data_IF_119739694402
#
_entry.id   IF_119739694402
#
_cell.length_a   1.000
_cell.length_b   1.000
_cell.length_c   1.000
_cell.angle_alpha   90.00
_cell.angle_beta   90.00
_cell.angle_gamma   90.00
#
_symmetry.space_group_name_H-M   'P 1'
#
loop_
_entity.id
_entity.type
_entity.pdbx_description
1 polymer ?
#
# COMPACT_ATOMS: atom_id res chain seq x y z
N UNK A 1 -6.08 8.45 -10.01
CA UNK A 1 -5.68 8.72 -8.47
C UNK A 1 -6.46 7.55 -7.50
N UNK A 2 -5.35 6.93 -7.03
CA UNK A 2 -5.81 5.33 -6.18
C UNK A 2 -5.84 6.23 -4.48
N UNK A 3 -6.67 5.43 -4.17
CA UNK A 3 -7.11 5.57 -2.18
C UNK A 3 -5.42 4.89 -2.07
N UNK A 4 -4.64 5.06 -1.68
CA UNK A 4 -3.18 5.05 -0.80
C UNK A 4 -3.04 4.73 0.14
N UNK A 5 -4.48 3.27 0.52
CA UNK A 5 -4.13 2.71 2.08
C UNK A 5 -3.05 2.09 2.55
N UNK A 6 -2.10 2.00 0.95
CA UNK A 6 -0.62 1.16 1.54
C UNK A 6 0.37 1.99 1.84
N UNK A 7 0.49 3.62 2.11
CA UNK A 7 1.04 3.96 2.68
C UNK A 7 0.75 4.19 4.11
N UNK A 8 1.50 3.86 4.71
CA UNK A 8 1.75 3.94 6.79
C UNK A 8 0.49 4.85 7.11
N UNK A 9 -0.52 4.25 7.51
CA UNK A 9 -1.39 5.06 8.37
C UNK A 9 -1.99 3.78 9.53
N UNK A 10 -1.38 4.00 10.67
CA UNK A 10 -1.70 3.01 11.66
C UNK A 10 -2.93 3.05 11.85
N UNK A 11 -4.37 2.91 11.41
CA UNK A 11 -5.48 2.86 11.88
C UNK A 11 -5.80 1.86 13.19
N UNK A 12 -6.04 2.67 14.16
CA UNK A 12 -6.65 2.47 15.65
C UNK A 12 -8.22 2.51 15.67
N UNK A 13 -8.57 1.13 15.27
CA UNK A 13 -9.81 1.44 15.46
C UNK A 13 -10.62 1.93 16.64
N UNK A 14 -11.11 3.28 16.71
CA UNK A 14 -11.65 3.67 18.12
C UNK A 14 -13.33 2.28 18.37
N UNK A 15 -12.82 1.23 18.91
CA UNK A 15 -13.38 0.57 19.30
C UNK A 15 -14.68 1.21 20.14
N UNK A 16 -15.80 0.63 20.19
CA UNK A 16 -16.84 1.28 20.50
C UNK A 16 -16.41 0.58 22.01
N UNK A 17 -16.08 1.58 22.75
CA UNK A 17 -15.32 1.14 23.96
C UNK A 17 -16.54 2.04 25.14
N UNK A 18 -17.51 1.62 25.44
CA UNK A 18 -19.03 1.54 26.67
C UNK A 18 -17.88 1.87 27.91
N UNK A 19 -16.84 2.73 27.79
CA UNK A 19 -16.25 3.71 29.27
C UNK A 19 -17.19 4.74 29.34
N UNK A 20 -17.46 5.00 30.67
CA UNK A 20 -18.51 6.02 31.36
C UNK A 20 -17.89 7.69 30.79
N UNK A 21 -16.68 7.61 31.06
CA UNK A 21 -15.92 8.74 30.21
C UNK A 21 -14.94 8.62 29.21
N UNK A 22 -15.81 7.97 28.18
CA UNK A 22 -15.16 8.49 26.67
C UNK A 22 -15.43 9.73 26.32
N UNK A 23 -14.42 10.54 25.98
CA UNK A 23 -14.42 11.82 25.26
C UNK A 23 -14.10 11.99 23.78
N UNK A 24 -15.29 11.67 22.82
CA UNK A 24 -15.19 11.21 21.32
C UNK A 24 -14.05 12.77 20.78
N UNK A 25 -13.88 14.01 21.64
CA UNK A 25 -13.10 15.08 21.20
C UNK A 25 -11.75 15.00 21.60
N UNK A 26 -11.55 13.87 22.57
CA UNK A 26 -10.15 13.76 22.64
C UNK A 26 -9.78 12.69 21.93
N UNK A 27 -10.29 11.46 22.03
CA UNK A 27 -9.90 10.56 21.23
C UNK A 27 -9.90 11.15 19.57
N UNK A 28 -10.33 12.09 18.84
CA UNK A 28 -10.46 12.30 17.43
C UNK A 28 -9.22 13.85 17.51
N UNK A 29 -8.60 14.13 18.40
CA UNK A 29 -7.80 14.76 18.89
C UNK A 29 -6.77 14.35 18.56
N UNK A 30 -6.43 13.13 19.19
CA UNK A 30 -5.46 12.40 19.61
C UNK A 30 -5.20 11.78 18.21
N UNK A 31 -5.98 11.22 17.14
CA UNK A 31 -6.39 10.72 16.04
C UNK A 31 -5.64 11.97 14.79
N UNK A 32 -6.15 12.64 14.73
CA UNK A 32 -5.68 14.09 14.03
C UNK A 32 -4.21 14.13 14.50
N UNK A 33 -3.78 14.08 15.67
CA UNK A 33 -2.29 14.44 15.75
C UNK A 33 -1.52 13.23 15.56
N UNK A 34 -1.87 11.80 15.30
CA UNK A 34 -0.93 10.84 14.98
C UNK A 34 -0.85 10.84 13.22
N UNK A 35 -2.52 11.16 12.58
CA UNK A 35 -2.24 11.53 11.28
C UNK A 35 -1.52 12.61 10.92
N UNK A 36 -1.13 14.32 11.34
CA UNK A 36 -0.89 15.20 11.15
C UNK A 36 1.08 14.73 11.55
N UNK A 37 1.59 13.85 12.57
CA UNK A 37 2.83 13.51 12.60
C UNK A 37 2.81 12.41 11.44
N UNK A 38 2.21 11.74 11.41
CA UNK A 38 2.93 10.60 10.25
C UNK A 38 2.88 11.08 8.70
N UNK A 39 2.26 12.80 8.49
CA UNK A 39 1.56 13.25 7.09
C UNK A 39 3.05 13.14 6.49
N UNK A 40 4.07 13.73 6.98
CA UNK A 40 5.20 14.25 6.19
C UNK A 40 6.42 13.44 5.94
N UNK A 41 6.63 12.12 6.85
CA UNK A 41 7.07 10.90 6.67
C UNK A 41 6.37 10.29 5.08
N UNK A 42 5.28 9.86 5.06
CA UNK A 42 4.42 9.90 4.36
C UNK A 42 4.91 10.05 2.85
N UNK A 43 4.71 11.55 2.70
CA UNK A 43 4.87 12.44 1.25
C UNK A 43 6.29 11.92 0.91
N UNK A 44 7.18 12.03 2.24
CA UNK A 44 8.41 11.28 1.61
C UNK A 44 8.87 10.39 0.97
N UNK A 45 8.49 9.39 1.63
CA UNK A 45 8.32 8.33 1.15
C UNK A 45 7.62 7.95 -0.36
N UNK A 46 6.29 8.75 -0.57
CA UNK A 46 6.03 8.58 -1.96
C UNK A 46 6.97 9.56 -3.03
N UNK A 47 7.66 10.54 -2.65
CA UNK A 47 8.57 10.91 -3.72
C UNK A 47 9.44 10.78 -3.96
N UNK A 48 10.15 9.50 -2.61
CA UNK A 48 10.80 8.47 -2.86
C UNK A 48 11.18 7.56 -3.81
N UNK A 49 9.93 7.43 -3.97
CA UNK A 49 8.92 5.70 -4.88
C UNK A 49 8.73 6.31 -5.98
N UNK A 50 8.26 7.42 -6.41
CA UNK A 50 8.62 8.14 -7.84
C UNK A 50 9.58 8.13 -8.55
N UNK A 51 10.73 8.83 -8.13
CA UNK A 51 12.18 8.76 -8.59
C UNK A 51 12.88 7.30 -8.88
N UNK A 52 12.25 6.64 -8.00
CA UNK A 52 13.28 5.41 -8.00
C UNK A 52 12.91 4.28 -9.42
N UNK A 53 13.22 3.90 -10.02
CA UNK A 53 12.98 3.20 -11.04
C UNK A 53 13.53 1.56 -10.51
N UNK A 54 12.87 0.60 -11.61
CA UNK A 54 12.82 -0.55 -11.02
C UNK A 54 12.89 -1.36 -12.13
N UNK A 55 14.39 -2.02 -12.21
CA UNK A 55 14.49 -3.67 -13.51
C UNK A 55 12.47 -4.20 -13.88
N UNK A 56 12.70 -4.39 -15.16
CA UNK A 56 11.68 -5.42 -14.82
C UNK A 56 11.85 -6.52 -14.49
N UNK A 57 13.23 -7.08 -13.97
CA UNK A 57 13.56 -8.49 -13.09
C UNK A 57 13.16 -8.03 -11.69
N UNK A 58 13.85 -7.17 -11.29
CA UNK A 58 12.87 -6.63 -10.25
C UNK A 58 11.50 -6.66 -9.46
N UNK A 59 10.79 -6.09 -10.64
CA UNK A 59 9.66 -5.84 -10.58
C UNK A 59 8.90 -7.31 -10.75
N UNK A 60 9.80 -8.54 -11.72
CA UNK A 60 8.89 -9.57 -11.59
C UNK A 60 8.81 -10.30 -10.15
N UNK A 61 10.24 -10.14 -10.02
CA UNK A 61 10.34 -10.92 -8.70
C UNK A 61 9.58 -10.48 -7.35
N UNK A 62 9.57 -9.37 -7.46
CA UNK A 62 8.49 -8.68 -6.01
C UNK A 62 6.96 -9.56 -6.63
N UNK A 63 7.09 -9.65 -7.34
CA UNK A 63 5.24 -10.01 -7.56
C UNK A 63 5.37 -11.41 -7.54
N UNK A 64 6.21 -11.99 -7.91
CA UNK A 64 6.49 -13.49 -8.05
C UNK A 64 6.07 -13.52 -5.88
N UNK A 65 7.28 -13.36 -5.39
CA UNK A 65 7.29 -13.17 -3.78
C UNK A 65 6.04 -12.81 -3.25
N UNK A 66 4.96 -11.88 -3.96
CA UNK A 66 4.05 -11.55 -3.18
C UNK A 66 2.73 -12.60 -3.48
N UNK A 67 2.62 -13.13 -4.63
CA UNK A 67 1.53 -13.93 -4.51
C UNK A 67 1.87 -15.57 -4.73
N UNK A 68 3.66 -16.12 -5.00
CA UNK A 68 3.98 -17.21 -5.21
C UNK A 68 4.68 -17.56 -3.27
N UNK A 69 5.33 -17.05 -3.57
CA UNK A 69 6.04 -17.33 -2.30
C UNK A 69 5.34 -17.01 -0.98
N UNK A 70 4.51 -15.88 -0.76
CA UNK A 70 3.60 -15.99 -0.38
C UNK A 70 3.57 -14.97 0.94
N UNK A 71 4.23 -14.41 0.95
CA UNK A 71 4.58 -13.98 1.46
C UNK A 71 3.66 -12.19 1.86
N UNK A 72 2.73 -12.14 0.88
CA UNK A 72 1.55 -11.24 1.04
C UNK A 72 0.29 -12.32 1.04
N UNK A 73 -0.74 -11.96 1.94
CA UNK A 73 -1.61 -13.19 2.15
C UNK A 73 -3.18 -12.63 1.05
N UNK A 74 -3.08 -12.94 0.01
CA UNK A 74 -3.48 -12.33 -1.46
C UNK A 74 -3.99 -13.16 -2.41
N UNK A 75 -5.08 -13.42 -3.11
CA UNK A 75 -5.46 -14.48 -4.12
C UNK A 75 -4.60 -14.57 -5.41
N UNK A 76 -4.17 -15.31 -5.44
CA UNK A 76 -3.24 -15.66 -6.77
C UNK A 76 -3.18 -15.23 -8.17
N UNK A 77 -4.74 -15.72 -8.62
CA UNK A 77 -5.26 -14.93 -9.44
C UNK A 77 -5.20 -13.25 -9.72
N UNK A 78 -5.12 -12.60 -8.99
CA UNK A 78 -4.65 -10.93 -9.14
C UNK A 78 -2.96 -10.94 -9.76
N UNK A 79 -2.22 -11.78 -9.17
CA UNK A 79 -0.78 -11.66 -9.97
C UNK A 79 -1.10 -11.09 -11.47
N UNK A 80 -1.68 -12.19 -12.23
CA UNK A 80 -1.70 -11.31 -13.82
C UNK A 80 -2.24 -10.05 -13.74
N UNK A 81 -3.29 -9.45 -13.07
CA UNK A 81 -3.73 -8.17 -12.97
C UNK A 81 -2.50 -6.98 -12.19
N UNK A 82 -2.28 -7.14 -11.48
CA UNK A 82 -0.99 -6.83 -11.12
C UNK A 82 0.25 -6.32 -12.31
N UNK A 83 0.76 -7.48 -12.99
CA UNK A 83 1.47 -7.51 -13.79
C UNK A 83 0.58 -6.72 -15.14
N UNK A 84 -0.02 -7.06 -15.27
CA UNK A 84 -0.61 -5.90 -16.94
C UNK A 84 -1.22 -4.85 -16.10
N UNK A 85 -1.28 -4.13 -15.12
CA UNK A 85 -1.57 -2.90 -14.48
C UNK A 85 0.00 -1.70 -14.85
N UNK A 86 1.06 -3.00 -14.29
CA UNK A 86 2.82 -2.81 -14.28
C UNK A 86 3.42 -2.50 -15.63
N UNK A 87 3.22 -3.63 -16.47
CA UNK A 87 3.98 -3.46 -17.53
C UNK A 87 3.37 -2.47 -18.68
N UNK A 88 1.49 -2.95 -18.78
CA UNK A 88 1.08 -2.41 -19.52
C UNK A 88 -0.41 -1.46 -19.27
N UNK A 89 0.44 -0.05 -18.23
CA UNK A 89 -0.59 0.86 -17.57
C UNK A 89 -1.29 1.58 -18.37
N UNK A 90 -2.63 1.41 -18.20
CA UNK A 90 -3.62 2.70 -18.69
C UNK A 90 -3.70 4.51 -18.46
N UNK A 91 -2.69 4.54 -17.55
CA UNK A 91 -2.59 6.10 -17.09
C UNK A 91 -1.57 6.32 -17.11
N UNK A 92 -0.90 7.05 -18.15
CA UNK A 92 0.26 8.08 -18.46
C UNK A 92 1.32 8.15 -17.10
N UNK A 93 0.31 8.39 -15.74
CA UNK A 93 1.31 8.33 -14.72
C UNK A 93 1.55 7.49 -13.67
N UNK A 94 1.20 6.68 -14.34
CA UNK A 94 1.91 4.93 -14.38
C UNK A 94 2.61 4.10 -14.81
N UNK A 95 3.15 5.11 -16.19
CA UNK A 95 4.05 4.68 -17.35
C UNK A 95 5.59 4.28 -16.93
N UNK A 96 5.97 5.45 -16.00
CA UNK A 96 7.42 5.07 -15.22
C UNK A 96 7.53 4.05 -14.82
N UNK A 97 8.89 3.10 -14.93
CA UNK A 97 8.77 2.08 -14.07
C UNK A 97 9.41 1.97 -12.48
N UNK A 98 8.50 3.02 -12.07
CA UNK A 98 8.65 3.24 -10.36
C UNK A 98 8.05 2.46 -9.64
N UNK A 99 8.81 2.35 -8.54
CA UNK A 99 8.30 1.66 -7.41
C UNK A 99 7.09 2.03 -7.06
N UNK A 100 6.80 3.35 -7.01
CA UNK A 100 5.39 4.02 -7.41
C UNK A 100 3.94 3.48 -7.85
N UNK A 101 4.70 3.50 -9.70
CA UNK A 101 3.58 2.44 -10.58
C UNK A 101 3.94 1.21 -9.76
N UNK A 102 4.41 0.43 -9.24
CA UNK A 102 4.24 -0.99 -8.91
C UNK A 102 3.38 -1.02 -7.91
N UNK A 103 3.50 0.04 -7.00
CA UNK A 103 2.37 -0.20 -5.63
C UNK A 103 1.12 0.24 -5.87
N UNK A 104 1.05 1.22 -7.27
CA UNK A 104 -0.06 1.51 -7.81
C UNK A 104 -0.77 0.22 -8.64
N UNK A 105 -0.41 -0.47 -9.30
CA UNK A 105 -0.53 -1.43 -10.02
C UNK A 105 -1.11 -2.16 -8.65
N UNK A 106 -0.57 -2.88 -7.38
CA UNK A 106 -0.87 -3.85 -6.26
C UNK A 106 -2.86 -3.72 -6.28
N UNK A 107 -2.35 -1.83 -5.44
CA UNK A 107 -3.70 -1.20 -4.75
C UNK A 107 -4.39 -1.34 -6.13
N UNK A 108 -4.45 -1.20 -7.26
CA UNK A 108 -5.45 -0.99 -8.94
C UNK A 108 -6.00 -2.54 -8.77
N UNK A 109 -5.21 -3.60 -8.44
CA UNK A 109 -5.54 -4.86 -8.54
C UNK A 109 -6.85 -5.37 -7.68
N UNK A 110 -6.21 -5.08 -5.86
CA UNK A 110 -6.87 -5.27 -4.85
C UNK A 110 -8.48 -4.63 -4.60
N UNK A 111 -8.52 -3.71 -5.95
CA UNK A 111 -10.03 -2.96 -5.88
C UNK A 111 -11.03 -4.33 -6.63
N UNK A 112 -10.70 -5.43 -6.85
CA UNK A 112 -11.32 -6.45 -7.07
C UNK A 112 -11.62 -7.38 -5.94
N UNK A 113 -11.21 -7.25 -4.86
CA UNK A 113 -11.02 -7.92 -3.39
C UNK A 113 -12.84 -7.77 -2.81
N UNK A 114 -13.52 -8.15 -2.44
CA UNK A 114 -14.78 -7.64 -1.29
C UNK A 114 -13.80 -6.45 -0.28
N UNK A 115 -14.28 -5.56 0.28
CA UNK A 115 -13.73 -4.47 0.67
C UNK A 115 -13.08 -4.87 2.41
N UNK A 116 -13.41 -5.86 3.05
CA UNK A 116 -12.33 -6.61 4.13
C UNK A 116 -11.18 -7.06 3.53
N UNK A 117 -10.91 -8.44 2.63
CA UNK A 117 -10.16 -8.70 2.35
C UNK A 117 -9.50 -7.52 1.82
N UNK A 118 -9.65 -6.68 0.63
CA UNK A 118 -8.76 -5.45 0.34
C UNK A 118 -8.31 -4.68 1.27
N UNK A 119 -9.34 -4.17 2.50
CA UNK A 119 -8.45 -3.53 3.37
C UNK A 119 -7.08 -3.99 3.77
N UNK A 120 -7.63 -5.47 4.07
CA UNK A 120 -6.33 -6.40 4.84
C UNK A 120 -4.89 -6.22 3.67
N UNK A 121 -5.69 -6.46 2.65
CA UNK A 121 -4.17 -7.05 1.88
C UNK A 121 -3.31 -5.47 1.35
N UNK A 122 -4.25 -4.22 1.53
CA UNK A 122 -3.61 -2.98 1.08
C UNK A 122 -2.67 -2.42 2.37
N UNK A 123 -3.44 -2.72 3.80
CA UNK A 123 -2.94 -1.90 4.52
C UNK A 123 -1.16 -3.33 5.33
N UNK A 124 -0.91 -4.21 4.72
CA UNK A 124 0.10 -5.34 4.33
C UNK A 124 1.33 -4.56 3.48
N UNK A 125 0.67 -4.03 2.25
CA UNK A 125 1.06 -3.91 1.04
C UNK A 125 2.23 -2.96 1.11
N UNK A 126 2.34 -1.87 2.14
CA UNK A 126 3.14 -1.27 2.39
C UNK A 126 4.52 -1.78 3.00
N UNK A 127 4.09 -2.25 3.93
CA UNK A 127 5.03 -3.08 4.60
C UNK A 127 6.10 -4.26 3.91
N UNK A 128 5.58 -4.86 3.42
CA UNK A 128 5.99 -5.74 2.39
C UNK A 128 6.46 -5.38 1.21
N UNK A 129 6.61 -4.28 0.48
CA UNK A 129 6.43 -3.55 -0.68
C UNK A 129 8.57 -2.43 0.11
N UNK A 130 7.99 -1.92 1.04
CA UNK A 130 9.42 -1.24 1.94
C UNK A 130 10.62 -2.28 2.39
N UNK A 131 10.00 -3.36 2.72
CA UNK A 131 10.98 -4.68 2.76
C UNK A 131 11.78 -5.18 1.73
N UNK A 132 10.90 -5.27 0.51
CA UNK A 132 11.57 -6.01 -0.68
C UNK A 132 12.48 -4.51 -1.45
N UNK A 133 11.91 -3.50 -1.10
CA UNK A 133 13.08 -1.97 -1.50
C UNK A 133 14.50 -2.10 -0.41
N UNK A 134 14.20 -2.60 0.88
CA UNK A 134 15.49 -2.34 1.95
C UNK A 134 16.39 -3.28 1.18
N UNK A 135 16.23 -4.73 1.02
CA UNK A 135 16.78 -5.60 0.55
C UNK A 135 17.33 -5.53 -1.02
N UNK A 136 16.64 -4.32 -2.02
CA UNK A 136 17.48 -4.23 -3.45
C UNK A 136 18.65 -3.69 -3.29
N UNK A 137 19.26 -3.19 -2.36
CA UNK A 137 20.30 -2.07 -2.19
C UNK A 137 21.69 -2.79 -1.82
#
# INVERSE_FOLDING_TARGET
MCQNLALRGDYSPVLAKHSKHFSLEDALSIGVDRMQRNFEPMRQQVERWRTQQLSAEAAKLTIYRAFIEGDLEVPRHLARRVHDQYFNPQHEEFQPRTMWSLSNAFTSAFKELEPIPQFKATARLGEFLEAEFSHAL
#
